data_IF_098769922850
#
_entry.id   IF_098769922850
#
_cell.length_a   1.000
_cell.length_b   1.000
_cell.length_c   1.000
_cell.angle_alpha   90.00
_cell.angle_beta   90.00
_cell.angle_gamma   90.00
#
_symmetry.space_group_name_H-M   'P 1'
#
loop_
_entity.id
_entity.type
_entity.pdbx_description
1 polymer ?
#
# COMPACT_ATOMS: atom_id res chain seq x y z
N UNK A 1 30.32 15.95 -11.59
CA UNK A 1 28.93 15.98 -11.72
C UNK A 1 28.43 15.00 -13.24
N UNK A 2 27.76 13.96 -13.11
CA UNK A 2 27.62 13.20 -14.08
C UNK A 2 26.12 14.12 -15.02
N UNK A 3 26.45 14.18 -15.93
CA UNK A 3 25.53 15.27 -17.11
C UNK A 3 24.00 13.85 -16.87
N UNK A 4 23.10 14.65 -16.39
CA UNK A 4 21.82 14.11 -16.63
C UNK A 4 21.31 13.74 -17.73
N UNK A 5 21.83 12.80 -18.50
CA UNK A 5 21.25 11.87 -19.66
C UNK A 5 19.80 11.88 -19.79
N UNK A 6 19.04 12.92 -20.01
CA UNK A 6 17.62 13.12 -19.93
C UNK A 6 17.21 12.04 -21.50
N UNK A 7 17.92 11.81 -22.16
CA UNK A 7 17.21 10.72 -23.47
C UNK A 7 16.87 9.34 -22.66
N UNK A 8 17.69 9.12 -21.56
CA UNK A 8 17.64 7.89 -21.02
C UNK A 8 16.31 7.63 -19.62
N UNK A 9 15.63 8.90 -19.57
CA UNK A 9 14.58 8.74 -18.90
C UNK A 9 13.63 7.99 -19.39
N UNK A 10 12.23 7.55 -18.57
CA UNK A 10 11.33 6.79 -19.33
C UNK A 10 10.34 7.53 -19.15
N UNK A 11 10.39 8.67 -20.27
CA UNK A 11 9.21 9.67 -20.64
C UNK A 11 7.88 9.28 -20.41
N UNK A 12 7.44 7.90 -20.66
CA UNK A 12 6.39 7.34 -21.00
C UNK A 12 5.53 7.32 -19.64
N UNK A 13 6.60 6.42 -18.44
CA UNK A 13 6.02 6.63 -17.02
C UNK A 13 5.83 7.46 -16.40
N UNK A 14 6.63 8.68 -16.82
CA UNK A 14 6.88 10.00 -16.07
C UNK A 14 5.34 10.65 -16.47
N UNK A 15 4.96 10.44 -17.97
CA UNK A 15 3.38 11.02 -18.47
C UNK A 15 2.68 10.42 -17.98
N UNK A 16 2.75 8.82 -17.65
CA UNK A 16 1.29 8.27 -17.11
C UNK A 16 1.31 8.68 -15.64
N UNK A 17 2.05 9.02 -15.08
CA UNK A 17 2.80 9.59 -13.86
C UNK A 17 1.75 11.10 -13.48
N UNK A 18 2.03 12.14 -14.41
CA UNK A 18 1.69 13.05 -14.53
C UNK A 18 0.26 13.01 -14.93
N UNK A 19 -0.03 12.44 -16.12
CA UNK A 19 -1.69 12.39 -15.94
C UNK A 19 -2.28 12.00 -14.89
N UNK A 20 -2.30 11.00 -14.14
CA UNK A 20 -2.74 10.50 -12.63
C UNK A 20 -2.75 11.42 -11.58
N UNK A 21 -1.75 12.30 -11.63
CA UNK A 21 -1.32 13.27 -10.47
C UNK A 21 -2.31 14.31 -11.13
N UNK A 22 -2.76 15.32 -12.29
CA UNK A 22 -3.77 15.47 -12.96
C UNK A 22 -5.13 15.29 -12.75
N UNK A 23 -5.41 14.40 -13.03
CA UNK A 23 -6.78 13.42 -13.16
C UNK A 23 -7.04 13.50 -11.52
N UNK A 24 -6.04 13.70 -10.24
CA UNK A 24 -5.99 13.50 -8.86
C UNK A 24 -6.63 15.08 -8.41
N UNK A 25 -6.16 16.03 -9.32
CA UNK A 25 -6.11 17.16 -9.02
C UNK A 25 -7.49 18.43 -8.72
N UNK A 26 -8.27 16.93 -10.32
CA UNK A 26 -8.99 17.08 -10.88
C UNK A 26 -10.38 16.62 -9.58
N UNK A 27 -10.15 15.76 -9.65
CA UNK A 27 -10.86 14.94 -8.93
C UNK A 27 -10.88 15.14 -7.30
N UNK A 28 -10.14 15.91 -6.57
CA UNK A 28 -9.63 16.34 -5.08
C UNK A 28 -10.57 17.89 -5.38
N UNK A 29 -10.51 18.67 -6.61
CA UNK A 29 -11.55 19.97 -6.77
C UNK A 29 -12.70 19.62 -6.53
N UNK A 30 -13.54 18.73 -7.42
CA UNK A 30 -14.48 17.96 -7.62
C UNK A 30 -14.98 17.90 -5.85
N UNK A 31 -14.41 17.03 -5.26
CA UNK A 31 -15.06 16.59 -4.29
C UNK A 31 -14.54 17.68 -3.15
N UNK A 32 -14.01 18.26 -3.38
CA UNK A 32 -13.70 19.81 -2.46
C UNK A 32 -15.02 20.80 -2.82
N UNK A 33 -15.17 21.09 -3.78
CA UNK A 33 -16.51 21.98 -3.45
C UNK A 33 -17.70 22.85 -2.66
N UNK A 34 -17.27 21.85 -1.54
CA UNK A 34 -18.26 22.35 -0.72
C UNK A 34 -17.59 23.32 0.63
N UNK A 35 -16.20 23.38 0.28
CA UNK A 35 -15.02 23.70 0.80
C UNK A 35 -14.27 25.32 0.23
N UNK A 36 -15.20 25.27 -1.00
CA UNK A 36 -14.88 26.79 -1.80
C UNK A 36 -15.31 27.89 -1.61
N UNK A 37 -16.63 27.45 -0.91
CA UNK A 37 -17.60 29.03 -0.91
C UNK A 37 -17.05 30.21 0.19
N UNK A 38 -15.87 29.14 0.28
CA UNK A 38 -15.20 30.34 2.02
C UNK A 38 -13.98 31.16 0.95
N UNK A 39 -13.68 31.57 0.14
CA UNK A 39 -13.13 32.23 -0.49
C UNK A 39 -11.38 31.45 -0.99
N UNK A 40 -11.23 31.71 -2.21
CA UNK A 40 -10.35 31.53 -3.17
C UNK A 40 -8.69 31.22 -2.29
N UNK A 41 -8.55 31.53 -1.37
CA UNK A 41 -7.58 32.10 -0.48
C UNK A 41 -7.27 31.13 0.67
N UNK A 42 -8.83 30.69 1.02
CA UNK A 42 -8.82 29.61 2.23
C UNK A 42 -7.56 28.46 1.69
N UNK A 43 -7.11 27.85 2.77
CA UNK A 43 -6.72 26.80 2.72
C UNK A 43 -6.83 25.18 2.71
N UNK A 44 -8.10 25.48 1.57
CA UNK A 44 -9.01 24.33 1.43
C UNK A 44 -8.25 22.96 0.72
N UNK A 45 -8.26 21.64 1.38
CA UNK A 45 -8.00 20.41 0.53
C UNK A 45 -7.24 20.16 -0.94
N UNK A 46 -7.92 21.32 -1.87
CA UNK A 46 -7.63 21.07 -3.15
C UNK A 46 -6.10 22.15 -3.40
N UNK A 47 -6.36 23.66 -2.87
CA UNK A 47 -5.20 24.55 -2.93
C UNK A 47 -4.08 23.70 -2.07
N UNK A 48 -4.36 23.29 -0.78
CA UNK A 48 -3.24 22.27 -0.20
C UNK A 48 -2.63 21.24 -1.09
N UNK A 49 -3.37 20.48 -1.96
CA UNK A 49 -2.93 19.73 -2.48
C UNK A 49 -2.18 19.66 -3.74
N UNK A 50 -2.31 20.77 -4.42
CA UNK A 50 -1.79 21.85 -5.87
C UNK A 50 -0.52 22.19 -5.22
N UNK A 51 -0.79 22.76 -3.99
CA UNK A 51 0.74 23.14 -3.32
C UNK A 51 1.75 22.10 -3.20
N UNK A 52 1.73 21.09 -2.56
CA UNK A 52 1.88 19.61 -2.29
C UNK A 52 2.16 18.87 -3.87
N UNK A 53 1.25 19.31 -4.57
CA UNK A 53 2.07 18.52 -6.14
C UNK A 53 3.22 19.49 -6.67
N UNK A 54 3.47 20.95 -6.48
CA UNK A 54 4.58 21.76 -6.61
C UNK A 54 5.25 21.08 -6.46
N UNK A 55 5.81 20.95 -5.08
CA UNK A 55 6.59 20.31 -3.98
C UNK A 55 7.40 19.09 -4.54
N UNK A 56 6.19 18.34 -5.36
CA UNK A 56 6.50 16.91 -5.25
C UNK A 56 7.47 17.23 -6.95
N UNK A 57 7.06 17.80 -7.67
CA UNK A 57 8.09 18.10 -9.18
C UNK A 57 8.64 18.78 -8.84
N UNK A 58 9.46 19.27 -7.87
CA UNK A 58 10.80 19.82 -7.57
C UNK A 58 11.04 18.61 -6.85
N UNK A 59 10.72 17.78 -5.98
CA UNK A 59 11.53 16.12 -5.65
C UNK A 59 11.97 15.36 -6.62
N UNK A 60 10.62 15.68 -7.92
CA UNK A 60 11.06 14.75 -8.76
C UNK A 60 12.35 15.11 -9.48
N UNK A 61 13.14 16.32 -9.80
CA UNK A 61 14.22 16.83 -10.78
C UNK A 61 15.04 16.93 -9.34
N UNK A 62 14.81 16.98 -8.39
CA UNK A 62 15.74 17.54 -7.64
C UNK A 62 16.35 15.98 -7.39
N UNK A 63 15.78 14.70 -7.03
CA UNK A 63 16.29 13.18 -7.72
C UNK A 63 16.77 13.39 -8.27
N UNK A 64 16.89 13.86 -9.89
CA UNK A 64 17.34 13.26 -10.77
C UNK A 64 18.69 14.10 -11.09
N UNK A 65 18.58 14.89 -9.91
CA UNK A 65 20.27 15.21 -10.20
C UNK A 65 21.28 14.47 -9.05
N UNK A 66 21.00 13.60 -8.15
CA UNK A 66 21.92 12.57 -7.15
C UNK A 66 22.09 11.95 -8.13
N UNK A 67 23.42 11.40 -7.59
CA UNK A 67 24.01 10.11 -8.26
C UNK A 67 23.48 8.61 -8.08
N UNK A 68 23.11 7.64 -8.33
CA UNK A 68 22.95 5.88 -7.99
C UNK A 68 23.80 5.96 -6.84
N UNK A 69 25.23 6.12 -6.43
CA UNK A 69 26.16 5.99 -5.60
C UNK A 69 25.55 6.80 -4.32
N UNK A 70 24.75 7.84 -3.94
CA UNK A 70 24.30 8.19 -2.96
C UNK A 70 23.13 8.05 -2.68
N UNK A 71 22.35 6.87 -3.32
CA UNK A 71 21.41 6.36 -2.85
C UNK A 71 21.90 5.08 -2.10
N UNK A 72 23.04 4.50 -2.89
CA UNK A 72 23.60 2.96 -2.52
C UNK A 72 23.99 3.21 -0.99
N UNK A 73 25.08 4.29 -1.26
CA UNK A 73 26.04 4.57 0.19
C UNK A 73 24.97 4.92 1.10
N UNK A 74 24.03 5.90 0.97
CA UNK A 74 23.25 6.75 2.00
C UNK A 74 21.77 5.74 2.58
N UNK A 75 21.54 5.10 2.42
CA UNK A 75 19.96 4.11 2.30
C UNK A 75 20.24 3.78 3.77
N UNK A 76 21.59 3.08 4.37
CA UNK A 76 21.68 2.68 5.54
C UNK A 76 20.85 4.26 6.74
N UNK A 77 21.77 5.16 6.63
CA UNK A 77 21.62 6.36 6.72
C UNK A 77 20.20 6.87 7.12
N UNK A 78 19.75 7.00 5.77
CA UNK A 78 17.98 7.39 5.68
C UNK A 78 17.39 6.51 6.08
N UNK A 79 17.56 5.34 6.07
CA UNK A 79 16.72 4.16 6.86
C UNK A 79 16.70 4.04 8.07
N UNK A 80 17.69 4.58 8.89
CA UNK A 80 17.99 4.82 10.37
C UNK A 80 17.12 6.42 10.81
N UNK A 81 17.20 7.30 9.79
CA UNK A 81 16.75 8.50 10.46
C UNK A 81 15.13 8.15 10.30
N UNK A 82 14.84 7.90 8.91
CA UNK A 82 13.08 7.09 9.19
C UNK A 82 12.91 6.81 10.43
N UNK A 83 13.84 5.32 11.05
CA UNK A 83 12.95 5.10 12.20
C UNK A 83 12.96 5.48 13.24
N UNK A 84 14.18 7.14 13.80
CA UNK A 84 14.14 7.78 14.49
C UNK A 84 13.15 8.59 14.37
N UNK A 85 12.89 9.33 12.82
CA UNK A 85 11.22 9.70 12.33
C UNK A 85 10.04 9.25 13.66
N UNK A 86 9.99 7.77 13.17
CA UNK A 86 8.50 6.91 13.50
C UNK A 86 8.86 6.76 14.87
N UNK A 87 9.88 6.83 15.74
CA UNK A 87 10.09 6.77 17.53
C UNK A 87 9.60 8.02 17.39
N UNK A 88 10.11 9.14 17.09
CA UNK A 88 9.78 11.10 17.46
C UNK A 88 8.43 11.03 17.49
N UNK A 89 7.56 10.32 16.54
CA UNK A 89 6.21 9.98 17.05
C UNK A 89 5.35 10.04 18.46
N UNK A 90 6.41 9.19 18.96
CA UNK A 90 5.53 9.01 20.56
C UNK A 90 5.99 10.19 21.07
N UNK A 91 6.94 11.02 21.29
CA UNK A 91 6.84 12.38 22.00
C UNK A 91 6.59 13.53 21.41
N UNK A 92 5.82 13.75 19.45
CA UNK A 92 6.12 14.85 19.19
C UNK A 92 4.67 14.64 18.03
N UNK A 93 4.55 13.43 18.28
CA UNK A 93 2.86 13.00 17.11
C UNK A 93 1.85 13.80 17.58
N UNK A 94 0.78 14.01 16.77
CA UNK A 94 -0.38 13.94 17.24
C UNK A 94 -1.71 12.59 16.33
N UNK A 95 -2.45 12.65 17.43
CA UNK A 95 -3.05 11.69 17.22
C UNK A 95 -4.35 12.16 15.77
N UNK A 96 -4.56 11.56 15.04
CA UNK A 96 -5.65 11.52 14.04
C UNK A 96 -6.73 10.49 13.99
N UNK A 97 -7.62 10.48 13.93
CA UNK A 97 -8.94 9.36 13.43
C UNK A 97 -8.27 8.20 14.21
N UNK A 98 -7.53 7.85 15.70
CA UNK A 98 -7.12 7.16 16.74
C UNK A 98 -5.39 6.37 15.86
N UNK A 99 -4.99 7.61 15.07
CA UNK A 99 -3.67 6.55 15.32
C UNK A 99 -2.54 8.23 15.26
N UNK A 100 -1.45 7.51 16.10
CA UNK A 100 -0.06 8.52 16.17
C UNK A 100 0.69 8.52 15.39
N UNK A 101 0.28 9.26 14.22
CA UNK A 101 0.92 9.33 12.78
C UNK A 101 1.37 10.21 12.17
N UNK A 102 0.99 11.09 12.76
CA UNK A 102 1.07 12.68 12.19
C UNK A 102 2.09 13.89 12.69
N UNK A 103 2.82 14.85 12.47
CA UNK A 103 3.31 15.68 12.74
C UNK A 103 2.72 16.91 12.25
N UNK A 104 2.37 17.62 13.24
CA UNK A 104 1.56 18.55 12.53
C UNK A 104 2.01 20.03 13.16
N UNK A 105 2.39 20.55 11.70
CA UNK A 105 3.32 21.97 12.07
C UNK A 105 2.53 23.31 11.03
N UNK A 106 2.01 24.09 11.57
CA UNK A 106 1.66 25.22 11.04
C UNK A 106 0.34 24.96 9.72
N UNK A 107 -0.71 23.66 10.36
CA UNK A 107 -1.78 23.75 9.50
C UNK A 107 -1.52 22.40 8.32
N UNK A 108 -0.15 22.37 8.15
CA UNK A 108 0.27 21.09 7.48
C UNK A 108 0.75 20.01 8.22
N UNK A 109 -0.11 18.55 7.82
CA UNK A 109 0.55 17.69 8.35
C UNK A 109 1.43 16.48 7.67
N UNK A 110 2.59 15.77 7.94
CA UNK A 110 3.45 15.14 7.87
C UNK A 110 3.48 13.87 8.45
N UNK A 111 2.89 12.71 7.55
CA UNK A 111 2.93 11.18 7.86
C UNK A 111 4.40 10.28 7.60
N UNK A 112 5.45 10.55 8.69
CA UNK A 112 6.74 10.12 8.85
C UNK A 112 6.74 8.40 7.72
N UNK A 113 5.35 7.75 8.48
CA UNK A 113 5.60 5.75 7.52
C UNK A 113 5.36 6.13 6.23
N UNK A 114 4.66 6.99 5.34
CA UNK A 114 4.88 7.16 3.80
C UNK A 114 6.01 6.97 3.69
N UNK A 115 6.77 8.23 3.87
CA UNK A 115 8.39 8.30 3.44
C UNK A 115 9.16 7.15 4.16
N UNK A 116 8.84 6.31 5.53
CA UNK A 116 9.25 5.09 5.44
C UNK A 116 9.30 3.89 4.55
N UNK A 117 8.35 4.09 4.10
CA UNK A 117 8.25 3.18 2.78
C UNK A 117 9.12 2.84 1.56
N UNK A 118 9.68 4.60 0.96
CA UNK A 118 10.42 3.76 -0.13
C UNK A 118 11.79 4.17 0.30
N UNK A 119 12.13 4.09 1.73
CA UNK A 119 13.60 4.24 2.15
C UNK A 119 13.68 3.12 2.96
N UNK A 120 12.46 2.47 3.22
CA UNK A 120 12.81 0.61 3.16
C UNK A 120 12.95 0.05 2.26
N UNK A 121 12.59 0.05 1.41
CA UNK A 121 12.48 -0.59 -0.13
C UNK A 121 14.42 0.11 -0.43
N UNK A 122 15.00 1.05 -0.66
CA UNK A 122 16.25 1.55 -0.58
C UNK A 122 17.31 0.21 0.60
N UNK A 123 16.89 0.57 1.64
CA UNK A 123 17.53 -0.45 2.81
C UNK A 123 17.83 -1.69 2.50
N UNK A 124 16.74 -2.10 2.33
CA UNK A 124 16.23 -4.02 1.68
C UNK A 124 16.77 -4.06 0.33
N UNK A 125 16.97 -2.70 -0.65
CA UNK A 125 17.65 -3.26 -1.92
C UNK A 125 19.44 -2.96 -1.71
N UNK A 126 19.97 -2.49 -1.02
CA UNK A 126 21.13 -2.42 -0.09
C UNK A 126 21.43 -3.67 0.12
N UNK A 127 20.92 -3.84 1.22
CA UNK A 127 21.25 -5.04 1.85
C UNK A 127 21.25 -6.57 0.94
N UNK A 128 20.25 -6.70 0.01
CA UNK A 128 20.11 -7.86 -0.76
C UNK A 128 20.71 -7.96 -2.12
N UNK A 129 21.31 -6.67 -2.36
CA UNK A 129 22.58 -6.34 -3.34
C UNK A 129 24.15 -6.43 -2.69
N UNK A 130 24.12 -6.96 -1.67
CA UNK A 130 25.49 -7.02 -1.31
C UNK A 130 26.03 -8.11 -1.69
N UNK A 131 27.15 -8.63 -2.01
CA UNK A 131 27.88 -9.73 -3.00
C UNK A 131 28.03 -11.03 -1.60
N UNK A 132 27.61 -10.68 -0.86
CA UNK A 132 27.33 -11.64 0.31
C UNK A 132 26.11 -12.19 0.83
N UNK A 133 25.24 -11.42 0.01
CA UNK A 133 23.65 -11.45 0.74
C UNK A 133 23.08 -12.62 -0.58
N UNK A 134 23.09 -14.26 -0.15
CA UNK A 134 21.77 -14.76 -0.68
C UNK A 134 20.41 -14.68 0.52
N UNK A 135 19.51 -14.74 -0.54
CA UNK A 135 17.65 -14.91 0.17
C UNK A 135 17.69 -16.27 0.74
N UNK A 136 18.33 -17.45 -0.17
CA UNK A 136 18.04 -18.51 0.47
C UNK A 136 18.75 -19.03 1.62
N UNK A 137 19.65 -18.34 1.93
CA UNK A 137 20.27 -18.22 3.60
C UNK A 137 19.68 -17.73 4.48
N UNK A 138 19.14 -18.59 5.81
CA UNK A 138 18.26 -18.42 6.56
C UNK A 138 18.67 -16.68 7.28
N UNK A 139 20.69 -16.65 7.43
CA UNK A 139 20.84 -15.35 7.82
C UNK A 139 20.44 -14.19 7.23
N UNK A 140 20.41 -14.50 5.84
CA UNK A 140 20.29 -13.13 4.84
C UNK A 140 18.49 -13.05 4.97
N UNK A 141 17.96 -14.00 5.28
CA UNK A 141 16.34 -14.10 5.56
C UNK A 141 15.80 -13.05 6.80
N UNK A 142 16.47 -13.64 8.01
CA UNK A 142 16.30 -12.81 9.21
C UNK A 142 16.64 -11.87 9.14
N UNK A 143 18.03 -11.23 8.50
CA UNK A 143 17.68 -9.31 8.62
C UNK A 143 17.08 -8.94 7.45
N UNK A 144 16.85 -9.30 6.20
CA UNK A 144 15.62 -8.52 5.27
C UNK A 144 14.28 -9.00 6.36
N UNK A 145 14.36 -9.88 7.09
CA UNK A 145 12.66 -9.83 7.55
C UNK A 145 12.71 -8.37 8.72
N UNK A 146 13.96 -8.79 9.46
CA UNK A 146 14.00 -7.48 10.06
C UNK A 146 13.80 -6.16 9.60
N UNK A 147 14.87 -5.83 8.97
CA UNK A 147 14.43 -4.73 7.93
C UNK A 147 12.83 -4.21 7.61
N UNK A 148 12.32 -5.13 7.59
CA UNK A 148 10.96 -4.69 7.27
C UNK A 148 9.92 -4.66 8.69
N UNK A 149 10.44 -5.73 9.53
CA UNK A 149 9.70 -6.01 10.97
C UNK A 149 9.86 -4.85 11.89
N UNK A 150 11.16 -3.98 11.62
CA UNK A 150 10.95 -2.55 12.98
C UNK A 150 10.27 -1.34 12.35
N UNK A 151 10.45 -1.19 11.27
CA UNK A 151 9.13 -0.26 10.93
C UNK A 151 7.32 -0.59 11.17
N UNK A 152 7.49 -2.13 10.96
CA UNK A 152 6.03 -2.71 11.44
C UNK A 152 5.54 -2.77 12.76
N UNK A 153 6.92 -3.20 13.79
CA UNK A 153 6.32 -3.07 14.96
C UNK A 153 6.35 -1.08 15.87
N UNK A 154 7.04 -0.34 15.40
CA UNK A 154 6.30 0.77 15.54
C UNK A 154 5.36 1.70 14.81
N UNK A 155 5.08 1.05 13.69
CA UNK A 155 3.67 1.26 13.65
C UNK A 155 2.42 1.10 13.73
N UNK A 156 2.98 -0.17 14.32
CA UNK A 156 1.62 -1.28 15.13
C UNK A 156 1.43 -0.79 16.32
N UNK A 157 2.34 0.13 17.22
CA UNK A 157 2.24 0.85 18.23
C UNK A 157 1.39 2.06 18.33
N UNK A 158 1.96 2.76 16.32
CA UNK A 158 1.02 3.93 16.48
C UNK A 158 -0.53 3.82 16.05
N UNK A 159 -0.99 2.77 16.24
CA UNK A 159 -2.02 2.09 15.88
C UNK A 159 -2.69 2.64 14.53
N UNK A 160 -1.61 2.16 13.52
CA UNK A 160 -1.90 2.34 11.39
C UNK A 160 -2.23 0.70 10.78
N UNK A 161 -3.03 0.50 11.24
CA UNK A 161 -2.80 -1.28 10.69
C UNK A 161 -2.92 -1.18 8.82
N UNK A 162 -3.46 0.15 8.69
CA UNK A 162 -3.27 0.52 6.97
C UNK A 162 -1.95 0.13 6.35
N UNK A 163 -0.91 1.24 7.19
CA UNK A 163 0.51 0.98 6.60
C UNK A 163 0.66 -0.14 6.82
N UNK A 164 0.70 -1.28 7.99
CA UNK A 164 1.46 -2.02 8.21
C UNK A 164 1.21 -3.18 7.00
N UNK A 165 -0.22 -3.23 5.98
CA UNK A 165 -0.31 -4.04 5.61
C UNK A 165 0.24 -4.02 3.95
N UNK A 166 0.79 -2.66 4.00
CA UNK A 166 1.23 -2.23 2.76
C UNK A 166 3.19 -2.88 3.00
N UNK A 167 3.72 -2.81 4.27
CA UNK A 167 4.95 -3.16 4.61
C UNK A 167 4.74 -4.59 4.25
N UNK A 168 4.01 -5.72 4.86
CA UNK A 168 3.71 -6.95 4.55
C UNK A 168 3.97 -7.41 3.15
N UNK A 169 3.52 -6.42 1.88
CA UNK A 169 3.60 -7.08 0.78
C UNK A 169 4.66 -7.05 0.54
N UNK A 170 6.13 -6.69 1.02
CA UNK A 170 7.35 -6.33 0.85
C UNK A 170 7.65 -8.21 0.39
N UNK A 171 6.63 -9.23 1.05
CA UNK A 171 6.61 -10.54 1.04
C UNK A 171 6.91 -11.03 -0.53
N UNK A 172 6.51 -10.27 -1.87
CA UNK A 172 6.15 -10.22 -3.24
C UNK A 172 7.65 -9.63 -3.60
N UNK A 173 7.85 -8.89 -3.01
CA UNK A 173 9.84 -8.06 -3.68
C UNK A 173 10.61 -9.54 -3.23
N UNK A 174 10.41 -10.40 -2.19
CA UNK A 174 11.14 -11.47 -1.33
C UNK A 174 10.93 -12.55 -2.57
N UNK A 175 9.62 -12.59 -3.08
CA UNK A 175 9.55 -14.31 -4.03
C UNK A 175 10.27 -14.01 -5.51
N UNK A 176 9.94 -12.81 -5.54
CA UNK A 176 10.86 -12.11 -7.08
C UNK A 176 11.96 -12.57 -7.47
N UNK A 177 13.17 -12.28 -5.86
CA UNK A 177 14.43 -11.93 -5.68
C UNK A 177 14.73 -13.72 -5.20
N UNK A 178 14.20 -14.70 -5.27
CA UNK A 178 14.24 -15.96 -5.06
C UNK A 178 14.17 -16.57 -3.47
N UNK A 179 13.06 -15.87 -2.74
CA UNK A 179 12.81 -16.13 -1.84
C UNK A 179 11.81 -17.86 -2.31
N UNK A 180 12.15 -19.22 -1.26
CA UNK A 180 11.90 -20.45 -1.05
C UNK A 180 9.90 -20.04 -1.35
N UNK A 181 9.45 -20.47 -2.28
CA UNK A 181 7.62 -20.64 -2.17
C UNK A 181 7.04 -21.37 -1.34
N UNK A 182 7.77 -21.61 -0.80
CA UNK A 182 6.97 -21.82 0.62
C UNK A 182 6.39 -20.88 1.57
N UNK A 183 7.20 -19.85 1.40
CA UNK A 183 7.33 -18.74 2.46
C UNK A 183 5.74 -17.66 1.77
N UNK A 184 5.71 -18.18 0.34
CA UNK A 184 4.69 -17.23 0.10
C UNK A 184 3.41 -17.80 -0.12
N UNK A 185 3.69 -19.22 -0.33
CA UNK A 185 2.52 -20.67 -0.16
C UNK A 185 1.89 -20.38 1.14
N UNK A 186 2.44 -20.24 2.41
CA UNK A 186 2.31 -19.95 4.08
C UNK A 186 1.70 -18.57 3.90
N UNK A 187 2.40 -17.42 3.25
CA UNK A 187 1.65 -16.33 3.34
C UNK A 187 0.11 -15.74 2.55
N UNK A 188 -0.02 -16.68 1.26
CA UNK A 188 -1.81 -17.01 1.34
C UNK A 188 -2.40 -17.74 2.15
N UNK A 189 -1.75 -18.90 2.56
CA UNK A 189 -2.35 -19.62 3.47
C UNK A 189 -2.81 -19.01 4.68
N UNK A 190 -2.36 -18.18 5.25
CA UNK A 190 -2.22 -17.37 6.57
C UNK A 190 -3.57 -16.33 5.95
N UNK A 191 -3.64 -15.95 4.95
CA UNK A 191 -4.97 -14.92 4.11
C UNK A 191 -5.77 -15.47 4.20
N UNK A 192 -5.96 -16.69 3.51
CA UNK A 192 -6.97 -17.90 3.43
C UNK A 192 -7.60 -17.92 4.84
N UNK A 193 -7.06 -18.52 5.53
CA UNK A 193 -7.42 -19.00 7.02
C UNK A 193 -7.71 -17.93 8.14
N UNK A 194 -7.16 -16.27 7.20
CA UNK A 194 -7.81 -15.29 8.63
C UNK A 194 -9.12 -15.24 8.27
N UNK A 195 -9.58 -15.19 6.63
CA UNK A 195 -10.55 -14.99 6.38
C UNK A 195 -11.61 -16.22 6.51
N UNK A 196 -11.24 -16.95 6.63
CA UNK A 196 -12.12 -18.50 6.81
C UNK A 196 -12.32 -18.66 8.58
N UNK A 197 -11.73 -17.54 9.16
CA UNK A 197 -11.35 -18.48 10.80
C UNK A 197 -12.89 -17.04 11.25
N UNK A 198 -12.57 -16.11 10.42
CA UNK A 198 -13.71 -14.93 10.79
C UNK A 198 -15.31 -15.34 10.23
N UNK A 199 -15.51 -15.88 9.29
CA UNK A 199 -16.73 -16.80 8.30
C UNK A 199 -17.07 -17.64 9.13
N UNK A 200 -16.32 -18.87 9.19
CA UNK A 200 -16.71 -19.90 9.38
C UNK A 200 -16.94 -20.41 10.62
N UNK A 201 -16.53 -19.61 11.59
CA UNK A 201 -15.77 -20.00 13.37
C UNK A 201 -15.14 -20.81 13.15
N UNK A 202 -13.95 -20.62 14.81
CA UNK A 202 -12.90 -21.66 14.30
C UNK A 202 -13.17 -22.60 14.73
N UNK A 203 -13.73 -23.67 15.49
CA UNK A 203 -13.74 -24.89 15.47
C UNK A 203 -14.02 -25.78 14.28
N UNK A 204 -15.18 -24.80 13.49
CA UNK A 204 -15.20 -25.38 11.70
C UNK A 204 -14.14 -25.58 11.01
N UNK A 205 -13.09 -24.19 10.64
CA UNK A 205 -11.65 -24.03 10.24
C UNK A 205 -10.59 -25.13 10.74
N UNK A 206 -10.81 -25.57 12.29
CA UNK A 206 -10.18 -26.20 12.20
C UNK A 206 -10.45 -28.05 12.55
N UNK A 207 -11.45 -28.21 12.38
CA UNK A 207 -12.02 -29.69 12.03
C UNK A 207 -11.63 -30.04 10.38
N UNK A 208 -11.61 -28.69 9.39
CA UNK A 208 -11.69 -28.93 7.94
C UNK A 208 -10.23 -28.79 7.77
N UNK A 209 -8.90 -28.38 8.78
CA UNK A 209 -7.77 -28.16 8.83
C UNK A 209 -7.43 -29.82 9.49
N UNK A 210 -8.11 -30.21 10.33
CA UNK A 210 -7.61 -31.87 10.67
C UNK A 210 -8.03 -33.03 9.78
N UNK A 211 -9.14 -32.88 8.99
CA UNK A 211 -9.61 -33.67 8.10
C UNK A 211 -8.79 -33.41 6.70
N UNK A 212 -8.76 -32.23 6.59
CA UNK A 212 -7.75 -32.49 5.19
C UNK A 212 -6.31 -33.09 5.51
N UNK A 213 -5.71 -32.24 6.66
CA UNK A 213 -4.07 -33.33 7.07
C UNK A 213 -4.19 -34.84 7.75
N UNK A 214 -5.44 -35.49 7.70
CA UNK A 214 -5.44 -36.82 8.16
C UNK A 214 -6.02 -37.44 6.43
N UNK A 215 -6.35 -36.66 5.49
CA UNK A 215 -7.10 -37.35 4.02
C UNK A 215 -5.01 -37.58 3.60
N UNK A 216 -4.28 -36.49 3.73
CA UNK A 216 -3.11 -36.33 2.66
C UNK A 216 -2.28 -37.26 3.94
N UNK A 217 -2.09 -37.47 4.98
CA UNK A 217 -1.64 -37.95 5.80
C UNK A 217 -1.73 -40.03 5.34
N UNK A 218 -3.10 -39.89 4.66
CA UNK A 218 -3.46 -41.27 4.41
C UNK A 218 -3.08 -41.39 3.02
N UNK A 219 -3.12 -40.44 2.08
CA UNK A 219 -2.37 -40.51 0.65
C UNK A 219 -0.97 -40.99 0.71
N UNK A 220 -0.27 -40.06 1.83
CA UNK A 220 1.10 -40.25 1.76
C UNK A 220 1.68 -40.97 2.89
N UNK A 221 0.79 -42.19 3.29
CA UNK A 221 1.46 -42.99 4.43
C UNK A 221 2.62 -43.49 4.37
N UNK A 222 3.23 -43.64 3.26
CA UNK A 222 4.68 -44.88 3.28
C UNK A 222 5.66 -43.54 3.20
N UNK A 223 5.58 -41.99 3.32
CA UNK A 223 6.57 -40.79 3.30
C UNK A 223 6.70 -40.33 4.83
N UNK A 224 7.00 -40.69 5.56
CA UNK A 224 7.22 -40.53 7.43
C UNK A 224 8.35 -39.16 7.29
N UNK A 225 9.07 -38.36 6.58
CA UNK A 225 9.19 -36.72 6.30
C UNK A 225 8.12 -36.36 5.47
N UNK A 226 7.07 -36.29 4.76
CA UNK A 226 6.01 -35.89 4.44
C UNK A 226 5.00 -36.06 5.41
N UNK A 227 4.65 -36.79 6.45
CA UNK A 227 4.16 -36.89 7.37
C UNK A 227 4.48 -36.32 8.45
N UNK A 228 5.40 -36.14 8.83
CA UNK A 228 6.07 -35.00 9.83
C UNK A 228 5.96 -33.60 9.56
N UNK A 229 5.95 -33.22 8.01
CA UNK A 229 5.76 -31.96 7.86
C UNK A 229 4.73 -31.37 7.84
N UNK A 230 3.89 -32.57 7.40
CA UNK A 230 1.95 -32.02 7.08
C UNK A 230 1.79 -31.96 8.55
N UNK A 231 2.00 -32.37 9.90
CA UNK A 231 2.07 -32.73 11.06
C UNK A 231 2.46 -31.12 11.86
N UNK A 232 3.42 -30.58 11.39
CA UNK A 232 4.26 -29.81 11.69
C UNK A 232 3.04 -28.38 11.18
N UNK A 233 3.27 -28.28 9.94
CA UNK A 233 1.90 -26.95 9.00
C UNK A 233 1.19 -27.32 10.12
N UNK A 234 -0.04 -28.61 10.23
CA UNK A 234 -1.44 -28.64 10.41
C UNK A 234 -1.57 -27.71 12.19
N UNK A 235 0.20 -28.14 12.93
CA UNK A 235 -0.22 -27.41 14.23
C UNK A 235 0.02 -26.20 13.93
N UNK A 236 0.87 -25.36 13.22
CA UNK A 236 1.02 -24.15 12.70
C UNK A 236 -0.25 -23.55 12.81
N UNK A 237 -0.82 -24.02 11.34
CA UNK A 237 -2.20 -23.30 10.93
C UNK A 237 -3.56 -23.56 11.98
N UNK A 238 -3.36 -24.38 12.83
CA UNK A 238 -4.02 -24.88 14.18
C UNK A 238 -4.16 -23.53 15.22
N UNK A 239 -2.74 -22.97 15.59
CA UNK A 239 -2.18 -21.86 16.29
C UNK A 239 -2.07 -20.67 15.71
N UNK A 240 -2.48 -21.10 14.10
CA UNK A 240 -3.00 -19.33 14.12
C UNK A 240 -4.29 -18.60 13.98
N UNK A 241 -5.01 -20.10 13.71
CA UNK A 241 -6.42 -19.92 13.57
C UNK A 241 -6.97 -19.48 15.50
N UNK A 242 -6.09 -20.21 16.23
CA UNK A 242 -6.46 -19.64 17.82
C UNK A 242 -6.42 -18.51 17.94
N UNK A 243 -4.93 -17.95 17.26
CA UNK A 243 -4.55 -16.90 17.46
C UNK A 243 -5.05 -15.47 16.51
N UNK A 244 -5.88 -15.67 15.44
CA UNK A 244 -6.76 -14.88 14.85
C UNK A 244 -7.95 -14.82 15.73
N UNK A 245 -8.52 -15.61 16.09
CA UNK A 245 -10.36 -15.76 16.87
C UNK A 245 -9.56 -14.88 17.85
N UNK A 246 -8.77 -15.13 18.98
CA UNK A 246 -8.43 -14.32 20.02
C UNK A 246 -8.20 -12.40 19.88
N UNK A 247 -7.12 -12.63 18.73
CA UNK A 247 -7.06 -10.90 18.57
C UNK A 247 -8.37 -10.78 18.20
N UNK A 248 -9.16 -11.38 17.08
CA UNK A 248 -10.65 -10.79 16.92
C UNK A 248 -11.45 -10.30 17.91
N UNK A 249 -11.26 -11.18 19.06
CA UNK A 249 -12.56 -11.24 19.80
C UNK A 249 -12.08 -10.25 20.80
N UNK A 250 -10.72 -10.45 21.10
CA UNK A 250 -10.36 -10.09 23.17
C UNK A 250 -9.77 -8.65 22.31
N UNK A 251 -8.49 -8.52 21.28
CA UNK A 251 -8.08 -7.72 21.48
C UNK A 251 -8.69 -5.86 19.95
N UNK A 252 -8.94 -6.46 19.27
CA UNK A 252 -9.65 -5.44 18.60
C UNK A 252 -10.82 -4.78 18.93
N UNK A 253 -10.73 -3.71 18.41
CA UNK A 253 -11.46 -2.67 19.03
C UNK A 253 -12.63 -2.67 17.78
N UNK A 254 -13.87 -2.89 18.56
CA UNK A 254 -15.46 -2.78 18.11
C UNK A 254 -15.71 -2.38 16.65
N UNK A 255 -15.38 -1.23 16.43
CA UNK A 255 -14.92 -0.65 15.29
C UNK A 255 -14.03 -1.31 14.13
N UNK A 256 -12.63 -1.66 14.81
CA UNK A 256 -12.32 -2.67 13.57
C UNK A 256 -12.87 -4.20 13.04
N UNK A 257 -13.42 -4.65 14.64
CA UNK A 257 -14.85 -5.68 14.03
C UNK A 257 -15.71 -5.61 12.97
N UNK A 258 -16.42 -4.26 13.29
CA UNK A 258 -17.41 -3.99 12.28
C UNK A 258 -17.01 -3.88 11.20
N UNK A 259 -15.85 -3.30 10.75
CA UNK A 259 -15.60 -3.41 9.63
C UNK A 259 -15.58 -4.55 8.71
N UNK A 260 -14.40 -5.33 9.35
CA UNK A 260 -15.17 -6.57 9.03
C UNK A 260 -15.85 -7.37 8.46
N UNK A 261 -16.64 -7.43 9.66
CA UNK A 261 -17.89 -7.97 10.00
C UNK A 261 -19.20 -7.62 8.71
N UNK A 262 -18.97 -6.45 8.41
CA UNK A 262 -19.70 -5.89 7.13
C UNK A 262 -19.40 -6.17 6.00
N UNK A 263 -18.26 -6.21 5.55
CA UNK A 263 -17.45 -6.74 4.28
C UNK A 263 -17.79 -8.29 3.97
N UNK A 264 -17.91 -9.01 5.37
CA UNK A 264 -18.24 -10.52 4.92
C UNK A 264 -19.80 -10.63 5.21
N UNK A 265 -20.07 -9.48 5.12
CA UNK A 265 -22.06 -9.82 5.12
C UNK A 265 -22.52 -10.38 6.40
N UNK A 266 -21.61 -10.36 7.59
CA UNK A 266 -21.92 -11.26 8.98
C UNK A 266 -23.19 -9.89 9.53
N UNK A 267 -22.92 -8.61 9.18
CA UNK A 267 -23.39 -7.44 9.94
C UNK A 267 -23.89 -6.56 9.21
N UNK A 268 -25.38 -5.74 8.94
CA UNK A 268 -25.22 -4.78 8.27
C UNK A 268 -25.05 -3.78 8.85
N UNK A 269 -24.54 -3.02 8.87
CA UNK A 269 -24.86 -1.45 9.47
C UNK A 269 -24.59 -0.39 8.11
N UNK A 270 -25.64 0.08 7.67
CA UNK A 270 -26.15 0.93 7.00
C UNK A 270 -25.90 2.36 7.67
N UNK A 271 -25.55 2.79 8.88
CA UNK A 271 -25.94 4.25 9.54
C UNK A 271 -24.56 4.26 10.59
N UNK A 272 -23.84 3.41 11.04
CA UNK A 272 -22.24 3.37 11.73
C UNK A 272 -21.52 2.98 10.57
N UNK A 273 -20.69 2.02 11.05
CA UNK A 273 -19.13 1.84 10.54
C UNK A 273 -18.99 1.04 8.76
N UNK A 274 -20.14 0.98 8.75
CA UNK A 274 -20.85 0.54 7.16
C UNK A 274 -21.15 1.96 6.48
N UNK A 275 -21.47 2.67 6.92
CA UNK A 275 -22.37 4.26 6.00
C UNK A 275 -21.10 4.56 5.05
N UNK A 276 -19.71 4.92 5.22
CA UNK A 276 -18.82 4.92 4.19
C UNK A 276 -19.14 4.49 3.03
N UNK A 277 -18.52 3.01 3.32
CA UNK A 277 -18.67 1.85 2.04
C UNK A 277 -20.14 1.86 1.57
N UNK A 278 -20.87 2.08 2.07
CA UNK A 278 -22.26 1.74 1.60
C UNK A 278 -22.70 3.41 0.51
N UNK A 279 -22.35 4.40 0.91
CA UNK A 279 -22.50 5.55 0.63
C UNK A 279 -21.25 5.47 -0.79
N UNK A 280 -20.25 4.85 -0.90
CA UNK A 280 -19.45 4.80 -1.52
C UNK A 280 -19.44 3.98 -2.81
N UNK A 281 -19.83 2.87 -2.68
CA UNK A 281 -20.91 2.16 -3.48
C UNK A 281 -22.14 2.42 -3.93
N UNK A 282 -22.98 3.26 -3.71
CA UNK A 282 -23.98 4.14 -3.95
C UNK A 282 -23.39 5.28 -5.11
N UNK A 283 -22.27 5.93 -4.38
CA UNK A 283 -22.07 7.25 -5.80
C UNK A 283 -21.57 6.30 -6.73
N UNK A 284 -20.39 5.69 -6.44
CA UNK A 284 -19.70 4.51 -7.91
C UNK A 284 -20.88 4.13 -8.48
N UNK A 285 -22.03 3.21 -8.34
CA UNK A 285 -23.10 2.98 -9.02
C UNK A 285 -24.23 4.05 -9.69
N UNK A 286 -23.94 5.35 -9.30
CA UNK A 286 -24.86 6.13 -9.93
C UNK A 286 -24.66 6.74 -10.95
N UNK A 287 -23.12 6.39 -11.30
CA UNK A 287 -22.42 7.38 -12.49
C UNK A 287 -22.65 5.97 -13.62
N UNK A 288 -23.01 5.07 -13.53
CA UNK A 288 -23.43 4.17 -14.95
C UNK A 288 -22.70 4.06 -15.85
N UNK A 289 -22.49 4.19 -17.16
CA UNK A 289 -21.52 3.84 -18.03
C UNK A 289 -20.39 5.19 -18.10
N UNK A 290 -21.47 6.08 -18.22
CA UNK A 290 -20.52 7.37 -18.63
C UNK A 290 -20.34 8.32 -17.69
N UNK A 291 -20.80 8.14 -16.33
CA UNK A 291 -20.72 9.11 -15.15
C UNK A 291 -22.13 10.02 -15.44
N UNK A 292 -22.33 10.80 -14.37
CA UNK A 292 -22.91 12.12 -14.28
C UNK A 292 -22.71 13.60 -14.65
N UNK A 293 -20.90 13.09 -15.03
CA UNK A 293 -20.45 14.11 -15.36
C UNK A 293 -19.50 15.10 -14.36
N UNK A 294 -18.39 15.96 -14.62
CA UNK A 294 -17.16 16.27 -13.81
C UNK A 294 -18.80 16.93 -13.20
N UNK A 295 -18.11 17.37 -11.91
CA UNK A 295 -18.76 18.53 -11.37
C UNK A 295 -20.22 18.10 -11.11
N UNK A 296 -21.04 17.39 -11.59
CA UNK A 296 -22.63 16.99 -11.34
C UNK A 296 -22.88 16.00 -10.34
N UNK A 297 -21.62 15.16 -10.19
CA UNK A 297 -21.82 13.86 -9.35
C UNK A 297 -23.07 14.45 -7.81
N UNK A 298 -23.92 13.54 -8.10
CA UNK A 298 -24.98 14.38 -6.38
C UNK A 298 -24.42 14.20 -5.29
N UNK A 299 -24.21 12.56 -5.37
CA UNK A 299 -23.41 12.28 -4.49
C UNK A 299 -22.38 12.93 -3.23
N UNK A 300 -21.45 13.09 -4.30
CA UNK A 300 -19.83 14.07 -4.45
C UNK A 300 -20.30 15.41 -3.63
N UNK A 301 -21.23 16.38 -4.34
CA UNK A 301 -21.81 17.47 -3.95
C UNK A 301 -22.74 17.71 -2.90
N UNK A 302 -23.73 16.41 -2.45
CA UNK A 302 -23.79 16.49 -1.66
C UNK A 302 -22.80 16.23 -0.42
N UNK A 303 -21.80 15.76 -0.44
CA UNK A 303 -20.66 15.06 1.03
C UNK A 303 -21.15 14.18 1.01
N UNK A 304 -22.08 13.52 0.74
CA UNK A 304 -22.30 11.76 1.37
C UNK A 304 -21.91 10.99 1.68
N UNK A 305 -20.20 10.74 0.98
CA UNK A 305 -19.02 9.93 1.35
C UNK A 305 -18.29 10.60 1.98
N UNK A 306 -18.15 10.12 3.52
CA UNK A 306 -17.06 10.97 4.22
C UNK A 306 -16.05 10.77 3.90
N UNK A 307 -14.63 11.29 3.69
CA UNK A 307 -13.37 11.33 3.56
C UNK A 307 -13.51 10.82 1.91
N UNK A 308 -14.16 11.56 1.12
CA UNK A 308 -14.53 11.11 -0.55
C UNK A 308 -13.14 12.01 -1.31
N UNK A 309 -12.54 13.10 -0.49
CA UNK A 309 -11.76 13.34 -1.07
C UNK A 309 -9.95 12.51 -1.07
N UNK A 310 -10.38 11.58 -0.04
CA UNK A 310 -8.48 11.04 0.68
C UNK A 310 -9.14 9.36 -0.18
N UNK A 311 -9.38 8.34 1.11
CA UNK A 311 -9.47 7.02 0.95
C UNK A 311 -10.39 6.85 0.01
N UNK A 312 -11.55 7.42 -0.12
CA UNK A 312 -12.74 7.52 -0.99
C UNK A 312 -12.82 7.97 -2.43
N UNK A 313 -11.57 8.80 -2.80
CA UNK A 313 -11.60 9.17 -4.11
C UNK A 313 -12.09 8.81 -5.31
N UNK A 314 -11.60 7.32 -5.35
CA UNK A 314 -12.43 6.65 -6.30
C UNK A 314 -13.75 6.46 -6.78
N UNK A 315 -14.91 6.63 -5.04
CA UNK A 315 -16.09 6.63 -5.64
C UNK A 315 -16.42 8.03 -6.34
N UNK A 316 -15.72 8.70 -6.44
CA UNK A 316 -16.01 10.38 -7.03
C UNK A 316 -15.60 10.01 -8.71
N UNK A 317 -14.78 9.50 -8.98
CA UNK A 317 -14.17 8.76 -10.16
C UNK A 317 -15.50 8.09 -10.91
N UNK A 318 -15.80 7.05 -10.22
CA UNK A 318 -17.16 5.96 -10.71
C UNK A 318 -18.46 6.93 -10.83
N UNK A 319 -18.75 7.79 -9.86
CA UNK A 319 -19.55 9.12 -10.48
C UNK A 319 -19.92 9.82 -11.08
N UNK A 320 -19.01 10.95 -11.17
CA UNK A 320 -18.37 11.67 -12.59
C UNK A 320 -18.45 11.35 -13.57
N UNK A 321 -16.98 9.76 -13.85
CA UNK A 321 -16.61 9.98 -14.84
C UNK A 321 -17.37 8.50 -15.83
N UNK A 322 -18.06 7.75 -14.70
CA UNK A 322 -18.55 6.61 -14.85
C UNK A 322 -17.87 5.07 -14.85
N UNK A 323 -18.24 3.96 -15.07
CA UNK A 323 -17.08 2.70 -15.67
C UNK A 323 -16.23 2.70 -16.88
N UNK A 324 -16.60 3.81 -17.79
CA UNK A 324 -15.50 4.13 -18.20
C UNK A 324 -14.48 4.87 -17.94
N UNK A 325 -14.46 5.65 -17.16
CA UNK A 325 -13.69 6.73 -16.61
C UNK A 325 -12.65 6.23 -15.58
N UNK A 326 -13.77 5.34 -14.61
CA UNK A 326 -12.87 3.90 -13.86
C UNK A 326 -12.00 3.62 -14.61
N UNK A 327 -11.87 2.33 -15.50
CA UNK A 327 -11.83 1.52 -16.13
C UNK A 327 -10.40 2.49 -16.77
N UNK A 328 -10.39 3.37 -17.23
CA UNK A 328 -9.30 4.18 -17.97
C UNK A 328 -7.99 4.58 -17.01
N UNK A 329 -8.22 4.64 -16.00
CA UNK A 329 -7.62 4.58 -14.12
C UNK A 329 -7.12 3.73 -14.07
N UNK A 330 -8.03 2.66 -13.94
CA UNK A 330 -7.62 1.47 -13.49
C UNK A 330 -6.21 0.77 -14.44
N UNK A 331 -6.70 0.62 -16.17
CA UNK A 331 -6.00 0.51 -17.25
C UNK A 331 -4.47 1.52 -17.01
N UNK A 332 -4.30 3.07 -16.85
CA UNK A 332 -3.35 3.21 -16.52
C UNK A 332 -2.48 3.13 -15.36
N UNK A 333 -3.14 2.64 -14.02
CA UNK A 333 -2.41 1.96 -12.79
C UNK A 333 -1.73 0.43 -13.46
N UNK A 334 -2.41 -0.16 -14.08
CA UNK A 334 -2.03 -1.49 -14.41
C UNK A 334 -0.65 -1.09 -15.66
N UNK A 335 -0.95 -0.38 -16.59
CA UNK A 335 0.03 -0.15 -17.45
C UNK A 335 1.11 0.42 -17.01
N UNK A 336 1.08 0.90 -15.74
CA UNK A 336 2.21 1.57 -15.17
C UNK A 336 3.42 0.49 -14.20
N UNK A 337 2.38 0.01 -13.65
CA UNK A 337 3.08 -1.11 -12.66
C UNK A 337 3.66 -2.59 -13.90
N UNK A 338 2.57 -2.46 -14.49
CA UNK A 338 3.42 -3.40 -15.60
C UNK A 338 4.91 -3.55 -16.27
N UNK A 339 4.05 -1.56 -16.73
CA UNK A 339 5.62 -1.21 -17.12
C UNK A 339 7.14 -1.47 -15.75
N UNK A 340 6.63 -0.75 -14.95
CA UNK A 340 8.11 -0.53 -14.21
C UNK A 340 8.65 -2.10 -13.79
N UNK A 341 7.63 -3.48 -13.92
CA UNK A 341 7.82 -4.72 -13.29
C UNK A 341 8.68 -5.48 -14.66
N UNK A 342 8.66 -4.78 -16.12
CA UNK A 342 9.39 -5.14 -17.44
C UNK A 342 10.42 -4.46 -17.36
N UNK A 343 10.46 -3.00 -16.84
CA UNK A 343 11.50 -2.49 -16.63
C UNK A 343 12.45 -2.95 -15.51
N UNK A 344 12.11 -3.16 -14.54
CA UNK A 344 12.68 -4.23 -13.51
C UNK A 344 13.45 -5.51 -13.65
N UNK A 345 12.69 -6.35 -14.60
CA UNK A 345 13.26 -7.24 -15.31
C UNK A 345 15.16 -7.06 -16.00
N UNK A 346 14.99 -5.69 -16.55
CA UNK A 346 15.81 -5.06 -17.44
C UNK A 346 17.17 -5.01 -16.92
N UNK A 347 16.87 -4.65 -15.37
CA UNK A 347 18.14 -3.87 -14.77
C UNK A 347 19.18 -4.67 -14.53
N UNK A 348 20.78 -4.47 -14.96
CA UNK A 348 21.85 -5.05 -14.48
C UNK A 348 21.96 -4.84 -13.08
N UNK A 349 21.84 -3.66 -12.32
CA UNK A 349 21.98 -3.91 -10.63
C UNK A 349 20.83 -3.89 -9.98
N UNK A 350 21.61 -5.07 -9.11
CA UNK A 350 20.44 -6.21 -8.57
C UNK A 350 19.78 -5.48 -7.20
N UNK A 351 20.60 -3.86 -6.93
CA UNK A 351 20.26 -2.86 -6.20
C UNK A 351 18.70 -2.18 -6.43
N UNK A 352 18.98 -2.05 -8.30
CA UNK A 352 17.83 -1.04 -8.53
C UNK A 352 16.55 -1.88 -9.25
N UNK A 353 17.12 -3.46 -9.40
CA UNK A 353 15.97 -4.55 -9.62
C UNK A 353 15.42 -4.53 -8.50
N UNK A 354 15.84 -4.78 -7.17
CA UNK A 354 14.95 -5.13 -5.95
C UNK A 354 14.27 -3.37 -5.64
N UNK A 355 14.73 -2.05 -5.71
CA UNK A 355 13.81 -1.10 -6.02
C UNK A 355 12.97 -0.96 -6.43
N UNK A 356 12.87 -1.52 -7.65
CA UNK A 356 12.14 -1.72 -9.02
C UNK A 356 10.87 -2.11 -8.38
N UNK A 357 10.69 -3.45 -7.95
CA UNK A 357 10.11 -4.30 -7.26
C UNK A 357 9.28 -3.74 -6.07
N UNK A 358 10.24 -3.29 -5.17
CA UNK A 358 9.33 -2.56 -3.88
C UNK A 358 8.30 -1.48 -4.56
N UNK A 359 8.98 -0.61 -5.72
CA UNK A 359 8.35 0.52 -5.97
C UNK A 359 6.73 0.05 -6.81
N UNK A 360 7.05 -0.55 -7.70
CA UNK A 360 5.62 -2.03 -8.04
C UNK A 360 4.80 -2.88 -6.76
N UNK A 361 5.31 -3.33 -5.90
CA UNK A 361 4.54 -3.74 -4.95
C UNK A 361 3.82 -2.78 -3.74
N UNK A 362 4.64 -1.77 -3.75
CA UNK A 362 3.77 -0.33 -2.25
C UNK A 362 2.74 -0.04 -3.83
N UNK A 363 3.34 0.37 -4.65
CA UNK A 363 1.81 1.15 -5.73
C UNK A 363 1.29 0.25 -5.61
N UNK A 364 0.87 -1.04 -5.97
CA UNK A 364 -0.09 -2.41 -6.45
C UNK A 364 -0.86 -2.31 -5.22
N UNK A 365 -0.36 -2.95 -3.65
CA UNK A 365 -0.82 -2.90 -2.62
C UNK A 365 -1.62 -1.57 -2.00
N UNK A 366 -1.08 -0.64 -2.09
CA UNK A 366 -2.34 0.79 -2.34
C UNK A 366 -3.39 0.64 -3.33
N UNK A 367 -2.77 0.31 -4.54
CA UNK A 367 -4.11 0.27 -5.85
C UNK A 367 -5.27 -0.86 -5.20
N UNK A 368 -5.31 -2.11 -4.69
CA UNK A 368 -5.58 -3.04 -4.77
C UNK A 368 -6.55 -2.48 -3.59
N UNK A 369 -5.61 -2.19 -2.44
CA UNK A 369 -7.05 -2.05 -1.30
C UNK A 369 -7.96 -0.96 -1.25
N UNK A 370 -7.34 0.30 -1.88
CA UNK A 370 -8.03 1.39 -2.06
C UNK A 370 -9.09 1.10 -2.80
N UNK A 371 -9.30 0.08 -4.07
CA UNK A 371 -10.33 0.17 -4.79
C UNK A 371 -11.09 -0.77 -4.69
N UNK A 372 -10.99 -1.85 -3.81
CA UNK A 372 -10.92 -2.86 -2.82
C UNK A 372 -12.22 -2.67 -1.85
N UNK A 373 -11.31 -1.34 -1.11
CA UNK A 373 -12.25 -0.73 0.36
C UNK A 373 -13.55 -0.12 -0.92
N UNK A 374 -13.69 0.81 -1.82
CA UNK A 374 -14.41 1.35 -1.98
C UNK A 374 -15.54 0.68 -2.88
N UNK A 375 -15.26 -0.32 -3.56
CA UNK A 375 -16.47 -1.68 -4.12
C UNK A 375 -16.80 -2.34 -2.94
N UNK A 376 -16.13 -2.45 -1.83
CA UNK A 376 -16.46 -2.84 -0.75
C UNK A 376 -16.33 -4.53 -0.97
N UNK A 377 -15.55 -4.99 -1.44
CA UNK A 377 -14.14 -6.37 -1.24
C UNK A 377 -13.21 -6.40 -0.15
N UNK A 378 -12.60 -4.90 0.53
CA UNK A 378 -12.02 -4.93 1.28
C UNK A 378 -12.22 -4.18 2.43
N UNK A 379 -12.15 -4.43 3.36
CA UNK A 379 -12.56 -4.00 5.31
C UNK A 379 -11.99 -2.06 5.05
N UNK A 380 -12.89 -0.99 5.30
CA UNK A 380 -11.67 -0.11 4.92
C UNK A 380 -11.20 -0.01 6.49
N UNK A 381 -9.87 0.70 6.02
CA UNK A 381 -8.44 0.66 6.24
C UNK A 381 -7.90 2.15 6.48
N UNK A 382 -8.63 2.83 5.33
CA UNK A 382 -7.59 4.24 5.71
C UNK A 382 -6.24 4.39 4.46
N UNK A 383 -6.50 3.62 3.42
CA UNK A 383 -5.20 3.98 2.79
C UNK A 383 -5.50 4.33 1.10
N UNK A 384 -4.69 5.46 0.66
CA UNK A 384 -4.85 6.45 0.02
C UNK A 384 -4.42 5.69 -1.42
N UNK A 385 -5.62 5.87 -2.69
CA UNK A 385 -4.71 5.88 -3.47
C UNK A 385 -3.60 6.38 -4.02
N UNK A 386 -2.59 6.02 -4.81
CA UNK A 386 -1.33 6.74 -4.80
C UNK A 386 -1.76 7.78 -6.16
N UNK A 387 -0.96 9.09 -6.17
CA UNK A 387 -1.07 9.92 -6.99
C UNK A 387 -2.28 10.65 -7.58
N UNK A 388 -3.81 9.98 -7.06
CA UNK A 388 -4.75 10.19 -6.89
C UNK A 388 -5.32 11.17 -6.07
N UNK A 389 -5.18 10.52 -4.60
CA UNK A 389 -6.07 10.85 -3.35
C UNK A 389 -5.38 12.21 -3.05
N UNK A 390 -6.56 12.99 -2.30
CA UNK A 390 -6.15 14.13 -1.68
C UNK A 390 -4.73 13.49 -0.02
N UNK A 391 -3.78 14.43 0.00
CA UNK A 391 -2.61 13.50 1.01
C UNK A 391 -1.10 14.09 0.76
N UNK A 392 -0.86 15.40 1.06
CA UNK A 392 0.28 15.79 1.05
C UNK A 392 1.31 14.93 1.31
N UNK A 393 1.58 14.31 2.23
CA UNK A 393 2.58 13.49 2.61
C UNK A 393 2.91 12.09 1.62
N UNK A 394 1.78 11.56 1.54
CA UNK A 394 1.55 10.65 0.70
C UNK A 394 1.63 11.03 -0.88
N UNK A 395 1.35 11.66 -1.21
CA UNK A 395 1.57 12.29 -3.08
C UNK A 395 2.88 12.45 -2.92
N UNK A 396 4.04 13.39 -1.98
CA UNK A 396 5.30 13.47 -2.14
C UNK A 396 6.15 12.51 -1.71
N UNK A 397 5.48 11.57 -0.87
CA UNK A 397 6.52 9.94 -0.88
C UNK A 397 6.04 8.65 -1.95
N UNK A 398 5.23 8.93 -2.78
CA UNK A 398 5.23 8.59 -4.26
C UNK A 398 5.93 9.11 -4.57
N UNK A 399 6.01 10.63 -5.19
CA UNK A 399 6.48 10.96 -6.41
C UNK A 399 8.15 10.69 -5.97
N UNK A 400 8.48 10.51 -4.54
CA UNK A 400 9.59 10.34 -3.97
C UNK A 400 10.52 8.84 -4.66
N UNK A 401 8.95 7.75 -4.44
CA UNK A 401 9.14 6.51 -4.67
C UNK A 401 9.83 6.55 -6.17
N UNK A 402 8.62 7.02 -6.90
CA UNK A 402 8.79 7.00 -8.39
C UNK A 402 10.10 7.33 -9.03
N UNK A 403 10.33 8.74 -8.74
CA UNK A 403 12.08 10.15 -9.19
C UNK A 403 12.72 8.97 -9.06
N UNK A 404 12.99 7.90 -7.52
CA UNK A 404 14.35 6.95 -7.50
C UNK A 404 13.78 5.76 -8.24
N UNK A 405 12.74 5.60 -8.71
CA UNK A 405 13.35 4.24 -9.54
C UNK A 405 13.67 5.10 -10.93
N UNK A 406 12.99 6.21 -11.70
CA UNK A 406 13.26 6.75 -12.81
C UNK A 406 14.49 7.28 -12.96
N UNK A 407 15.33 7.69 -11.81
CA UNK A 407 16.62 7.22 -11.72
C UNK A 407 17.41 6.18 -11.90
N UNK A 408 17.03 5.51 -10.51
CA UNK A 408 17.43 4.01 -10.91
C UNK A 408 17.52 3.43 -12.58
N UNK A 409 16.26 3.42 -13.29
CA UNK A 409 15.75 3.10 -14.54
C UNK A 409 16.68 3.83 -15.37
N UNK A 410 16.68 5.14 -15.52
CA UNK A 410 17.90 5.69 -16.85
C UNK A 410 19.22 5.28 -16.87
N UNK A 411 19.89 4.93 -15.69
CA UNK A 411 21.49 4.19 -15.96
C UNK A 411 21.23 2.72 -15.60
N UNK A 412 20.21 1.94 -16.12
CA UNK A 412 20.07 0.68 -16.12
C UNK A 412 21.12 -0.32 -16.86
N UNK A 413 21.91 0.58 -18.09
CA UNK A 413 22.47 0.12 -19.25
C UNK A 413 24.14 0.31 -18.48
N UNK A 414 24.20 1.17 -17.60
CA UNK A 414 25.80 1.60 -17.12
C UNK A 414 26.47 0.24 -16.24
N UNK A 415 27.85 0.03 -16.49
CA UNK A 415 28.09 -0.68 -15.53
C UNK A 415 28.48 0.10 -14.12
N UNK A 416 28.02 -0.06 -12.90
CA UNK A 416 28.74 0.09 -11.91
C UNK A 416 30.19 -0.90 -11.29
#
# INVERSE_FOLDING_TARGET
MNEVNIKKIDWLSVFILSTLIALGLGNVYSSSQTYLLDSIFSFNPFTKQLFFAIISVFIFFFIQILSINFFIKYSSILYILSILSLIGLFVFGNEVNGALAWYQINGFSIQPSEFAKPITALALAKYLSDINSNIKTIKTQFYSFLIILIPITLIMLQPDPGTIIIFLSFILVFYKIGLPSIYMNLFVGFIILFFATILLTPKNVILFLIVSMLIFIFLNKKNKKVIKKTFIYGLIFSLFVFSVDFIFNNIFEERHRNRFNIVMGIKQDNQGTGYNTNQSRIAFASGGLTGEGFLKGSQTRGNFVPEQHTDYIFSTVGEEWGFLGASFIILLYTFLMLRIAKRAELQRSLFSKIYSYSAVTIIFSHFFINIGMVIGLVPTIGIPLPFLSYGGSSLMAFVLLFSIYVKLDSERTSKW
#
